data_IF_706276193876
#
_entry.id   IF_706276193876
#
_cell.length_a   1.000
_cell.length_b   1.000
_cell.length_c   1.000
_cell.angle_alpha   90.00
_cell.angle_beta   90.00
_cell.angle_gamma   90.00
#
_symmetry.space_group_name_H-M   'P 1'
#
loop_
_entity.id
_entity.type
_entity.pdbx_description
1 polymer ?
#
# COMPACT_ATOMS: atom_id res chain seq x y z
N UNK A 1 2.90 0.96 -8.12
CA UNK A 1 2.88 2.52 -7.23
C UNK A 1 3.01 4.05 -7.98
N UNK A 2 4.11 4.05 -7.76
CA UNK A 2 4.83 5.14 -8.58
C UNK A 2 4.22 5.95 -10.39
N UNK A 3 4.10 4.36 -10.98
CA UNK A 3 3.37 4.60 -12.11
C UNK A 3 2.25 4.98 -12.35
N UNK A 4 1.31 4.30 -11.04
CA UNK A 4 -0.06 4.85 -10.28
C UNK A 4 -0.09 6.03 -10.17
N UNK A 5 0.60 6.66 -9.67
CA UNK A 5 0.52 7.87 -9.10
C UNK A 5 0.80 8.73 -10.13
N UNK A 6 1.90 8.40 -10.84
CA UNK A 6 2.29 9.45 -12.42
C UNK A 6 1.20 9.70 -13.38
N UNK A 7 0.22 8.19 -13.34
CA UNK A 7 -0.75 8.64 -14.67
C UNK A 7 -2.16 8.64 -13.64
N UNK A 8 -2.25 9.15 -12.24
CA UNK A 8 -3.64 9.72 -11.81
C UNK A 8 -3.24 11.55 -11.88
N UNK A 9 -1.95 11.60 -11.78
CA UNK A 9 -1.58 13.28 -11.65
C UNK A 9 -1.64 13.92 -12.85
N UNK A 10 -1.05 12.37 -14.19
CA UNK A 10 -0.84 13.47 -15.77
C UNK A 10 -2.39 13.36 -15.69
N UNK A 11 -3.49 12.23 -15.66
CA UNK A 11 -4.74 13.08 -15.80
C UNK A 11 -5.14 13.98 -14.73
N UNK A 12 -5.13 14.05 -13.37
CA UNK A 12 -5.77 15.31 -12.84
C UNK A 12 -4.69 16.74 -13.20
N UNK A 13 -3.62 16.83 -13.46
CA UNK A 13 -2.64 17.79 -14.39
C UNK A 13 -3.12 18.47 -15.82
N UNK A 14 -3.47 17.05 -16.93
CA UNK A 14 -3.36 17.08 -18.18
C UNK A 14 -2.15 17.41 -18.43
N UNK A 15 -0.85 17.00 -18.07
CA UNK A 15 0.36 16.98 -18.11
C UNK A 15 1.26 15.80 -17.73
N UNK A 16 2.69 15.61 -18.15
CA UNK A 16 2.98 14.30 -17.47
C UNK A 16 3.61 15.46 -16.13
N UNK A 17 3.94 14.85 -14.83
CA UNK A 17 4.83 15.45 -14.11
C UNK A 17 5.25 13.57 -14.00
N UNK A 18 6.98 14.03 -13.84
CA UNK A 18 7.68 12.83 -13.96
C UNK A 18 7.60 12.70 -12.23
N UNK A 19 7.06 11.19 -11.80
CA UNK A 19 7.60 10.76 -10.25
C UNK A 19 8.77 9.98 -10.13
N UNK A 20 9.58 9.91 -9.22
CA UNK A 20 10.57 9.24 -9.32
C UNK A 20 10.54 8.60 -7.79
N UNK A 21 11.17 7.20 -7.90
CA UNK A 21 11.48 6.57 -7.08
C UNK A 21 12.77 6.94 -6.15
N UNK A 22 13.65 7.29 -6.62
CA UNK A 22 14.94 7.82 -6.00
C UNK A 22 15.40 9.24 -6.10
N UNK A 23 16.00 9.62 -5.14
CA UNK A 23 16.66 10.99 -5.32
C UNK A 23 17.34 10.98 -6.66
N UNK A 24 17.28 11.97 -7.48
CA UNK A 24 18.20 12.31 -8.54
C UNK A 24 18.69 13.83 -8.99
N UNK A 25 19.86 14.20 -9.24
CA UNK A 25 20.37 15.82 -9.41
C UNK A 25 19.70 16.29 -10.48
N UNK A 26 18.43 15.67 -10.74
CA UNK A 26 17.93 16.76 -11.93
C UNK A 26 17.65 17.43 -11.30
N UNK A 27 17.61 19.19 -11.84
CA UNK A 27 16.48 19.89 -11.34
C UNK A 27 15.30 20.45 -12.32
N UNK A 28 14.28 20.43 -12.22
CA UNK A 28 13.00 20.67 -12.76
C UNK A 28 12.16 20.76 -11.73
N UNK A 29 10.44 20.90 -12.86
CA UNK A 29 9.57 20.21 -12.44
C UNK A 29 9.14 18.43 -12.34
N UNK A 30 9.88 17.92 -10.97
CA UNK A 30 9.70 16.50 -10.93
C UNK A 30 9.18 16.15 -9.56
N UNK A 31 8.50 15.29 -9.05
CA UNK A 31 7.90 14.96 -7.70
C UNK A 31 8.89 13.45 -7.39
N UNK A 32 9.35 14.15 -6.12
CA UNK A 32 10.81 12.23 -5.09
C UNK A 32 9.54 11.91 -4.66
N UNK A 33 8.88 10.37 -4.93
CA UNK A 33 8.44 9.33 -4.40
C UNK A 33 9.15 8.97 -3.26
N UNK A 34 9.36 9.02 -1.99
CA UNK A 34 10.37 8.29 -1.25
C UNK A 34 9.56 7.40 -0.22
N UNK A 35 10.04 6.01 -0.18
CA UNK A 35 9.69 5.04 1.05
C UNK A 35 10.03 5.48 1.99
N UNK A 36 9.35 5.40 3.50
CA UNK A 36 9.72 5.98 4.98
C UNK A 36 9.35 4.64 5.40
N UNK A 37 9.08 3.40 5.39
CA UNK A 37 9.02 2.19 6.08
C UNK A 37 7.73 1.43 5.85
N UNK A 38 7.89 0.17 5.99
CA UNK A 38 6.75 -0.47 6.34
C UNK A 38 6.18 -1.07 7.51
N UNK A 39 5.33 -0.84 8.07
CA UNK A 39 4.65 -1.42 9.49
C UNK A 39 3.50 -2.40 9.55
N UNK A 40 3.29 -3.27 10.46
CA UNK A 40 2.16 -3.83 10.13
C UNK A 40 1.45 -3.45 11.16
N UNK A 41 0.27 -3.33 10.33
CA UNK A 41 -1.24 -3.08 11.68
C UNK A 41 -1.83 -4.51 12.20
N UNK A 42 -2.22 -3.78 13.06
CA UNK A 42 -3.15 -4.96 14.53
C UNK A 42 -4.67 -4.72 13.59
N UNK A 43 -4.92 -5.89 13.81
CA UNK A 43 -6.56 -5.94 13.48
C UNK A 43 -6.50 -7.97 13.19
N UNK A 44 -8.04 -7.87 13.50
CA UNK A 44 -8.07 -9.39 13.70
C UNK A 44 -8.96 -9.71 12.22
N UNK A 45 -8.19 -10.49 11.35
CA UNK A 45 -8.53 -10.85 10.21
C UNK A 45 -8.94 -12.43 10.02
N UNK A 46 -9.73 -12.85 10.00
CA UNK A 46 -10.53 -14.54 9.96
C UNK A 46 -9.06 -15.00 8.76
N UNK A 47 -9.28 -16.43 8.79
CA UNK A 47 -8.96 -17.43 7.74
C UNK A 47 -9.90 -17.32 6.66
N UNK A 48 -9.36 -17.53 5.27
CA UNK A 48 -10.38 -17.23 4.56
C UNK A 48 -10.21 -18.83 3.44
N UNK A 49 -11.76 -19.29 3.62
CA UNK A 49 -11.86 -20.52 2.57
C UNK A 49 -11.79 -20.81 1.15
N UNK A 50 -10.72 -21.41 0.80
CA UNK A 50 -10.42 -21.27 -0.52
C UNK A 50 -10.36 -22.87 -1.38
N UNK A 51 -11.25 -22.98 -2.15
CA UNK A 51 -11.12 -24.53 -3.00
C UNK A 51 -10.31 -23.96 -4.23
N UNK A 52 -8.69 -24.78 -4.61
CA UNK A 52 -8.27 -24.29 -5.34
C UNK A 52 -7.65 -25.83 -5.87
N UNK A 53 -7.88 -25.97 -7.07
CA UNK A 53 -7.86 -27.21 -7.75
C UNK A 53 -8.52 -28.68 -7.13
N UNK A 54 -9.94 -28.03 -6.71
CA UNK A 54 -10.67 -29.08 -6.37
C UNK A 54 -10.01 -29.48 -4.55
N UNK A 55 -9.22 -28.69 -3.87
CA UNK A 55 -8.70 -29.32 -3.21
C UNK A 55 -9.53 -28.05 -2.03
N UNK A 56 -10.40 -28.48 -1.13
CA UNK A 56 -10.51 -27.23 0.02
C UNK A 56 -9.58 -27.12 1.29
N UNK A 57 -8.91 -25.81 1.77
CA UNK A 57 -8.32 -25.55 2.38
C UNK A 57 -8.38 -23.82 3.12
N UNK A 58 -7.97 -24.20 4.23
CA UNK A 58 -8.40 -22.69 4.74
C UNK A 58 -6.98 -22.00 4.77
N UNK A 59 -6.76 -20.67 3.85
CA UNK A 59 -5.78 -19.75 4.24
C UNK A 59 -5.23 -18.99 5.37
N UNK A 60 -4.19 -18.94 6.29
CA UNK A 60 -4.01 -17.98 7.29
C UNK A 60 -4.31 -16.52 7.21
N UNK A 61 -4.93 -15.74 8.16
CA UNK A 61 -4.79 -14.33 7.78
C UNK A 61 -4.00 -13.90 7.00
N UNK A 62 -4.18 -12.67 6.10
CA UNK A 62 -3.66 -11.82 5.61
C UNK A 62 -2.73 -11.18 6.53
N UNK A 63 -1.29 -10.45 6.34
CA UNK A 63 -0.77 -9.97 6.75
C UNK A 63 -1.72 -8.08 6.09
N UNK A 64 -1.85 -7.74 7.23
CA UNK A 64 -2.35 -6.37 7.53
C UNK A 64 -0.84 -5.44 7.50
N UNK A 65 -0.93 -4.64 6.86
CA UNK A 65 0.45 -3.73 6.36
C UNK A 65 -0.18 -2.12 6.14
N UNK A 66 1.06 -1.24 6.29
CA UNK A 66 0.94 -0.03 5.99
C UNK A 66 2.19 0.27 5.73
N UNK A 67 2.80 1.31 4.48
CA UNK A 67 3.62 1.33 3.93
C UNK A 67 3.32 3.06 3.96
N UNK A 68 4.74 3.66 4.30
CA UNK A 68 4.54 5.53 5.10
C UNK A 68 5.32 5.56 3.48
N UNK A 69 4.61 6.85 3.08
CA UNK A 69 5.38 7.67 1.85
C UNK A 69 5.52 8.89 2.01
N UNK A 70 6.74 9.82 1.12
CA UNK A 70 6.74 11.05 0.91
C UNK A 70 6.88 11.62 -0.20
N UNK A 71 5.78 12.46 -0.87
CA UNK A 71 6.10 13.27 -1.82
C UNK A 71 6.75 14.71 -1.88
N UNK A 72 8.22 14.97 -2.25
CA UNK A 72 8.62 16.14 -2.28
C UNK A 72 8.20 16.35 -3.85
N UNK A 73 8.09 17.78 -3.93
CA UNK A 73 8.08 18.70 -5.22
C UNK A 73 9.43 19.19 -5.57
N UNK A 74 10.28 19.08 -6.32
CA UNK A 74 11.23 19.38 -6.72
C UNK A 74 11.98 21.07 -7.20
N UNK A 75 10.25 21.39 -7.65
CA UNK A 75 9.84 22.53 -8.70
C UNK A 75 10.31 23.97 -7.30
N UNK A 76 10.32 25.42 -8.21
CA UNK A 76 10.64 26.54 -7.61
C UNK A 76 9.13 27.39 -7.10
N UNK A 77 8.63 28.20 -5.91
CA UNK A 77 7.92 28.20 -5.89
C UNK A 77 7.17 29.05 -6.61
N UNK A 78 5.60 29.46 -7.60
CA UNK A 78 5.09 29.10 -6.95
C UNK A 78 4.68 27.37 -7.16
N UNK A 79 5.32 27.03 -8.20
CA UNK A 79 4.93 25.85 -9.06
C UNK A 79 4.94 24.49 -8.06
N UNK A 80 5.87 24.34 -6.73
CA UNK A 80 5.73 23.03 -5.85
C UNK A 80 4.69 23.15 -5.42
N UNK A 81 4.00 24.36 -4.78
CA UNK A 81 2.91 23.99 -4.36
C UNK A 81 1.59 23.57 -5.13
N UNK A 82 1.70 23.85 -5.93
CA UNK A 82 0.65 23.66 -7.04
C UNK A 82 0.22 22.26 -7.56
N UNK A 83 1.79 21.69 -7.59
CA UNK A 83 2.35 19.83 -7.94
C UNK A 83 1.79 19.24 -6.40
N UNK A 84 2.29 19.86 -5.58
CA UNK A 84 1.52 19.28 -4.25
C UNK A 84 0.12 19.07 -3.74
N UNK A 85 -0.49 20.49 -4.12
CA UNK A 85 -1.91 20.30 -4.15
C UNK A 85 -2.45 19.30 -5.22
N UNK A 86 -1.83 18.97 -6.48
CA UNK A 86 -2.78 18.14 -7.47
C UNK A 86 -2.50 16.85 -6.75
N UNK A 87 -1.47 16.60 -6.28
CA UNK A 87 -1.15 14.90 -4.93
C UNK A 87 -2.49 15.10 -4.26
N UNK A 88 -2.24 15.93 -3.44
CA UNK A 88 -3.54 16.18 -2.25
C UNK A 88 -5.00 16.10 -2.55
N UNK A 89 -4.87 16.54 -3.96
CA UNK A 89 -6.36 16.04 -4.79
C UNK A 89 -6.53 15.15 -5.39
N UNK A 90 -5.42 14.23 -6.07
CA UNK A 90 -5.34 12.89 -6.26
C UNK A 90 -5.75 11.92 -5.93
N UNK A 91 -4.97 11.91 -4.15
CA UNK A 91 -5.18 10.81 -3.17
C UNK A 91 -6.55 11.00 -2.61
N UNK A 92 -7.40 12.52 -2.52
CA UNK A 92 -8.49 12.66 -2.06
C UNK A 92 -9.80 12.00 -2.99
N UNK A 93 -9.96 12.30 -4.35
CA UNK A 93 -10.53 12.10 -5.31
C UNK A 93 -10.15 10.62 -5.85
N UNK A 94 -9.37 10.06 -5.70
CA UNK A 94 -8.89 8.34 -5.65
C UNK A 94 -8.06 7.70 -4.89
N UNK A 95 -8.97 7.97 -3.76
CA UNK A 95 -7.91 6.93 -2.57
C UNK A 95 -7.33 5.05 -2.96
N UNK A 96 -8.24 4.52 -3.98
CA UNK A 96 -7.94 3.19 -4.21
C UNK A 96 -6.83 3.25 -5.30
N UNK A 97 -5.83 2.64 -4.90
CA UNK A 97 -4.44 2.29 -6.02
C UNK A 97 -4.89 1.21 -6.97
N UNK A 98 -5.79 1.29 -7.89
CA UNK A 98 -5.31 0.75 -8.84
C UNK A 98 -4.20 0.38 -9.58
N UNK A 99 -3.78 -1.18 -9.39
CA UNK A 99 -2.55 -1.58 -9.76
C UNK A 99 -3.03 -2.06 -11.10
N UNK A 100 -1.90 -1.57 -11.66
CA UNK A 100 -2.45 -1.93 -13.55
C UNK A 100 -1.04 -2.69 -13.97
N UNK A 101 -0.70 -3.96 -14.23
CA UNK A 101 0.24 -4.68 -14.91
C UNK A 101 0.29 -6.22 -14.32
N UNK A 102 0.86 -7.78 -15.07
CA UNK A 102 1.03 -8.54 -14.62
C UNK A 102 2.18 -8.09 -13.19
N UNK A 103 2.90 -7.31 -13.82
CA UNK A 103 4.39 -7.78 -12.85
C UNK A 103 3.65 -7.10 -11.91
N UNK A 104 2.99 -6.16 -11.55
CA UNK A 104 3.19 -5.70 -10.08
C UNK A 104 2.27 -6.43 -9.17
N UNK A 105 0.85 -6.94 -10.05
CA UNK A 105 0.15 -8.46 -9.01
C UNK A 105 0.78 -9.87 -9.04
N UNK A 106 1.87 -10.37 -10.00
CA UNK A 106 2.45 -11.60 -9.86
C UNK A 106 3.47 -11.30 -8.90
N UNK A 107 4.13 -10.09 -8.40
CA UNK A 107 5.13 -10.08 -7.27
C UNK A 107 4.75 -9.68 -5.94
N UNK A 108 3.65 -9.27 -5.71
CA UNK A 108 3.02 -8.96 -4.70
C UNK A 108 1.16 -9.74 -4.26
N UNK A 109 1.27 -10.70 -4.07
CA UNK A 109 0.19 -11.11 -3.52
C UNK A 109 -1.32 -10.36 -2.98
N UNK A 110 -1.73 -9.46 -3.28
CA UNK A 110 -2.74 -8.73 -2.75
C UNK A 110 -3.68 -9.06 -2.04
N UNK A 111 -4.56 -8.85 -0.94
CA UNK A 111 -5.69 -9.21 -0.39
C UNK A 111 -6.61 -7.97 -0.43
N UNK A 112 -6.98 -7.72 -2.05
CA UNK A 112 -8.03 -6.59 -1.93
C UNK A 112 -6.81 -5.56 -2.36
N UNK A 113 -8.05 -4.17 -2.94
CA UNK A 113 -7.26 -2.75 -3.10
C UNK A 113 -6.34 -2.02 -2.20
N UNK A 114 -5.19 -1.84 -2.59
CA UNK A 114 -4.39 -0.78 -1.85
C UNK A 114 -5.51 0.27 -1.54
N UNK A 115 -4.94 1.17 -0.58
CA UNK A 115 -5.87 2.16 0.06
C UNK A 115 -5.10 3.16 0.55
N UNK A 116 -4.63 4.58 -0.25
CA UNK A 116 -3.76 6.05 0.02
C UNK A 116 -4.98 6.56 1.49
N UNK A 117 -4.06 6.90 2.20
CA UNK A 117 -4.86 7.91 2.95
C UNK A 117 -3.56 8.57 3.42
N UNK A 118 -4.19 10.15 3.83
CA UNK A 118 -3.28 11.31 4.26
C UNK A 118 -2.64 10.64 5.47
N UNK A 119 -1.52 11.24 5.79
CA UNK A 119 -0.51 10.82 7.32
C UNK A 119 -0.19 11.80 7.66
N UNK A 120 0.39 11.94 8.95
CA UNK A 120 1.09 13.31 9.24
C UNK A 120 2.35 12.86 10.01
N UNK A 121 3.16 13.71 9.62
CA UNK A 121 4.66 13.44 10.30
C UNK A 121 5.15 14.49 10.96
N UNK A 122 6.40 13.95 11.74
CA UNK A 122 6.81 15.38 12.62
C UNK A 122 7.28 15.67 12.05
N UNK A 123 7.87 17.22 11.87
CA UNK A 123 8.67 18.36 11.88
C UNK A 123 10.06 18.28 11.82
N UNK A 124 10.34 17.04 12.72
CA UNK A 124 12.21 16.42 12.79
C UNK A 124 11.94 15.62 11.60
N UNK A 125 10.99 14.74 11.56
CA UNK A 125 11.18 13.55 10.54
C UNK A 125 11.25 13.89 9.32
N UNK A 126 10.64 14.89 8.99
CA UNK A 126 10.49 15.40 7.60
C UNK A 126 11.41 16.82 7.11
N UNK A 127 12.17 17.16 8.19
CA UNK A 127 13.27 17.83 8.12
C UNK A 127 14.30 16.87 7.97
N UNK A 128 14.80 15.90 8.75
CA UNK A 128 15.53 14.99 8.43
C UNK A 128 15.72 14.20 6.94
N UNK A 129 14.44 13.76 6.56
CA UNK A 129 14.89 13.25 5.35
C UNK A 129 14.61 14.03 4.33
N UNK A 130 14.10 15.63 3.78
CA UNK A 130 14.26 16.56 3.11
C UNK A 130 16.06 16.69 3.27
N UNK A 131 16.79 16.82 4.44
CA UNK A 131 18.12 17.16 4.14
C UNK A 131 19.14 15.77 3.63
N UNK A 132 18.57 14.29 4.25
CA UNK A 132 18.83 13.52 3.27
C UNK A 132 19.20 13.18 1.86
N UNK A 133 17.88 13.99 1.43
CA UNK A 133 17.66 14.61 0.20
C UNK A 133 18.14 15.35 -0.46
N UNK A 134 19.14 16.10 0.50
CA UNK A 134 20.01 17.64 -0.59
C UNK A 134 19.07 18.62 -0.74
N UNK A 135 17.76 18.48 -0.15
CA UNK A 135 16.60 20.15 -0.05
C UNK A 135 16.55 20.13 1.36
N UNK A 136 16.95 21.06 1.94
CA UNK A 136 16.54 21.57 3.28
C UNK A 136 15.14 22.08 3.05
N UNK A 137 13.93 21.58 3.31
CA UNK A 137 12.78 22.41 3.18
C UNK A 137 12.27 22.51 1.52
N UNK A 138 12.16 21.45 1.33
CA UNK A 138 10.95 21.23 -0.10
C UNK A 138 9.74 20.85 0.77
N UNK A 139 8.83 21.33 0.66
CA UNK A 139 7.52 21.39 1.04
C UNK A 139 7.13 19.82 0.17
N UNK A 140 6.71 19.22 1.43
CA UNK A 140 6.30 17.64 0.72
C UNK A 140 4.81 17.08 1.58
N UNK A 141 4.11 15.86 1.15
CA UNK A 141 2.91 15.70 1.65
C UNK A 141 3.13 14.26 1.73
N UNK A 142 3.04 13.70 3.23
CA UNK A 142 3.23 12.54 4.02
C UNK A 142 1.78 11.81 3.59
N UNK A 143 1.63 10.53 3.33
CA UNK A 143 0.84 9.50 3.11
C UNK A 143 0.91 8.04 3.75
N UNK A 144 0.20 7.35 3.34
CA UNK A 144 0.60 5.93 3.87
C UNK A 144 -0.65 5.14 2.97
N UNK A 145 -0.04 3.92 2.59
CA UNK A 145 -0.48 2.86 1.64
C UNK A 145 -0.97 1.39 2.79
N UNK A 146 -2.53 1.66 3.19
CA UNK A 146 -3.20 0.47 3.83
C UNK A 146 -3.02 -0.52 2.58
N UNK A 147 -2.44 -1.73 2.85
CA UNK A 147 -2.16 -3.07 2.26
C UNK A 147 -2.75 -4.27 2.91
N UNK A 148 -3.40 -5.28 2.01
CA UNK A 148 -3.47 -6.53 2.73
C UNK A 148 -2.15 -7.07 1.75
N UNK A 149 -1.67 -8.05 2.59
CA UNK A 149 -0.61 -9.41 1.86
C UNK A 149 -1.47 -10.95 2.17
N UNK A 150 -1.13 -11.42 1.02
CA UNK A 150 -1.70 -12.96 1.37
C UNK A 150 -1.05 -13.51 1.80
N UNK A 151 -1.23 -14.68 3.12
CA UNK A 151 -0.74 -15.49 3.43
C UNK A 151 -0.65 -17.06 2.70
N UNK A 152 0.46 -17.06 2.13
CA UNK A 152 1.51 -18.38 1.42
C UNK A 152 1.04 -19.66 2.52
N UNK A 153 0.33 -19.34 3.64
CA UNK A 153 0.29 -20.40 4.47
C UNK A 153 -0.97 -20.98 4.17
N UNK A 154 -1.26 -22.22 3.94
CA UNK A 154 -2.68 -22.93 3.96
C UNK A 154 -2.69 -24.62 4.78
N UNK A 155 -3.38 -24.39 5.17
CA UNK A 155 -4.37 -25.53 6.28
C UNK A 155 -5.24 -26.67 5.70
N UNK A 156 -4.77 -27.55 4.82
CA UNK A 156 -6.19 -28.50 4.14
C UNK A 156 -7.23 -28.86 5.51
N UNK A 157 -8.49 -28.65 4.65
CA UNK A 157 -9.76 -29.59 5.04
C UNK A 157 -10.00 -31.07 5.00
N UNK A 158 -9.67 -31.29 6.28
CA UNK A 158 -10.59 -33.16 6.08
C UNK A 158 -11.59 -32.91 6.26
N UNK A 159 -12.56 -33.00 5.55
CA UNK A 159 -14.36 -33.29 6.03
C UNK A 159 -13.88 -34.56 6.55
N UNK A 160 -15.02 -34.35 8.12
CA UNK A 160 -15.32 -35.76 8.88
C UNK A 160 -16.31 -36.28 7.88
N UNK A 161 -16.37 -37.65 7.33
CA UNK A 161 -17.27 -38.06 6.30
C UNK A 161 -17.89 -38.79 7.46
N UNK A 162 -17.58 -39.40 8.31
CA UNK A 162 -18.52 -40.42 9.34
C UNK A 162 -18.19 -40.01 10.82
N UNK A 163 -19.15 -39.69 11.45
CA UNK A 163 -18.88 -39.56 12.95
C UNK A 163 -19.57 -40.83 13.51
N UNK A 164 -18.66 -41.71 13.94
CA UNK A 164 -19.21 -42.91 15.11
C UNK A 164 -19.05 -42.70 16.37
N UNK A 165 -20.47 -42.29 16.26
CA UNK A 165 -20.89 -41.89 18.31
C UNK A 165 -21.18 -43.30 18.92
N UNK A 166 -20.29 -43.67 20.03
CA UNK A 166 -20.55 -44.89 21.08
C UNK A 166 -21.12 -44.36 22.02
N UNK A 167 -22.72 -44.59 22.49
CA UNK A 167 -23.26 -44.20 23.41
C UNK A 167 -23.26 -45.50 24.33
N UNK A 168 -22.15 -45.52 25.60
CA UNK A 168 -21.94 -46.56 26.66
C UNK A 168 -23.27 -46.12 27.60
N UNK A 169 -24.07 -47.17 27.77
CA UNK A 169 -24.90 -47.21 28.71
C UNK A 169 -24.45 -47.17 29.82
N UNK A 170 -24.78 -46.17 31.08
CA UNK A 170 -24.39 -46.36 32.46
C UNK A 170 -25.71 -47.60 32.90
N UNK A 171 -25.10 -48.66 33.82
CA UNK A 171 -25.88 -49.38 34.18
C UNK A 171 -25.59 -49.11 35.52
N UNK A 172 -26.99 -48.83 36.31
CA UNK A 172 -27.45 -48.15 37.30
C UNK A 172 -27.59 -49.54 38.50
#
# INVERSE_FOLDING_TARGET
MARTLEKQLREACGREIPVRFRYSDVKGECLTLCHVGVVRRSGNVDREYELKGGAEQFRNPPLLLRAQYFVSAWAEPPEDQALLGAVLRTFLDRPALELEGEDEEDMIAYAGIPEVNLDTVSLEEHRDLAQGFGMPFAPSVAYCVDFRLQSGKVTPIKRVKERVMDFRKIEG
#
